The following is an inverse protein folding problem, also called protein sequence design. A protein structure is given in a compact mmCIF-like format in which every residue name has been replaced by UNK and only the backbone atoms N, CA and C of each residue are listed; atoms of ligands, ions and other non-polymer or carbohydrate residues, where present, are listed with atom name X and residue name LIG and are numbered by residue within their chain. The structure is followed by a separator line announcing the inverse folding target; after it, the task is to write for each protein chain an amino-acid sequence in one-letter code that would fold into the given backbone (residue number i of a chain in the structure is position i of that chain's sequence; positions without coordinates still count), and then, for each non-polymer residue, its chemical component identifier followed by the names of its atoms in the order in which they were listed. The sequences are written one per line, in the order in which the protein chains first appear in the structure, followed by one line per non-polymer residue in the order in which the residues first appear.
data_IF_085410083045
#
_entry.id   IF_085410083045
#
_cell.length_a   1.000
_cell.length_b   1.000
_cell.length_c   1.000
_cell.angle_alpha   90.00
_cell.angle_beta   90.00
_cell.angle_gamma   90.00
#
_symmetry.space_group_name_H-M   'P 1'
#
loop_
_entity.id
_entity.type
_entity.pdbx_description
1 polymer ?
#
# COMPACT_ATOMS: atom_id res chain seq x y z
N UNK A 1 12.67 6.75 -10.20
CA UNK A 1 11.35 6.51 -9.76
C UNK A 1 11.04 7.88 -9.67
N UNK A 2 10.11 8.31 -10.37
CA UNK A 2 9.63 9.80 -10.42
C UNK A 2 8.55 9.87 -9.39
N UNK A 3 7.86 10.76 -9.20
CA UNK A 3 6.51 10.69 -7.71
C UNK A 3 5.37 9.90 -8.69
N UNK A 4 5.39 10.21 -9.89
CA UNK A 4 4.15 9.92 -10.57
C UNK A 4 4.36 7.94 -10.20
N UNK A 5 5.73 7.81 -10.53
CA UNK A 5 5.88 5.75 -10.70
C UNK A 5 5.39 5.27 -9.40
N UNK A 6 5.91 6.29 -8.13
CA UNK A 6 5.79 5.63 -6.89
C UNK A 6 3.65 5.70 -6.63
N UNK A 7 3.00 6.66 -6.68
CA UNK A 7 2.00 7.08 -7.02
C UNK A 7 1.20 5.91 -7.58
N UNK A 8 1.35 5.53 -8.44
CA UNK A 8 0.90 4.64 -9.24
C UNK A 8 1.39 2.79 -8.67
N UNK A 9 2.86 2.96 -8.35
CA UNK A 9 3.34 1.96 -7.63
C UNK A 9 2.33 1.71 -5.96
N UNK A 10 1.83 2.39 -5.43
CA UNK A 10 1.04 2.41 -4.35
C UNK A 10 -0.45 2.09 -4.57
N UNK A 11 -0.94 2.81 -6.08
CA UNK A 11 -2.27 2.59 -6.26
C UNK A 11 -2.30 0.94 -6.72
N UNK A 12 -1.24 0.61 -7.41
CA UNK A 12 -1.86 -0.93 -7.38
C UNK A 12 -1.39 -1.59 -6.66
N UNK A 13 -0.55 -1.71 -5.75
CA UNK A 13 -0.67 -2.31 -4.84
C UNK A 13 -1.91 -2.54 -3.27
N UNK A 14 -1.98 -1.34 -3.66
CA UNK A 14 -3.83 -0.93 -2.82
C UNK A 14 -5.12 -1.85 -3.84
N UNK A 15 -4.97 -1.69 -5.15
CA UNK A 15 -5.82 -2.65 -5.76
C UNK A 15 -5.39 -4.03 -5.69
N UNK A 16 -4.12 -4.43 -5.43
CA UNK A 16 -3.95 -5.92 -5.58
C UNK A 16 -4.34 -6.39 -4.52
N UNK A 17 -4.70 -5.57 -2.92
CA UNK A 17 -5.04 -5.93 -1.50
C UNK A 17 -6.25 -6.03 -1.80
N UNK A 18 -7.14 -5.58 -2.77
CA UNK A 18 -8.81 -5.56 -3.09
C UNK A 18 -8.95 -6.43 -4.18
N UNK A 19 -8.14 -7.42 -4.55
CA UNK A 19 -8.32 -8.36 -5.75
C UNK A 19 -9.47 -6.99 -7.02
N UNK A 20 -9.40 -6.18 -7.35
CA UNK A 20 -9.85 -5.32 -8.30
C UNK A 20 -8.94 -4.78 -9.08
N UNK A 21 -7.90 -4.87 -10.05
CA UNK A 21 -6.96 -4.43 -10.46
C UNK A 21 -7.18 -4.28 -12.01
N UNK A 22 -8.36 -4.76 -12.66
CA UNK A 22 -9.07 -4.59 -13.99
C UNK A 22 -10.51 -4.31 -13.26
N UNK A 23 -10.67 -3.64 -12.69
CA UNK A 23 -12.26 -3.31 -12.33
C UNK A 23 -12.02 -1.36 -12.40
N UNK A 24 -13.15 -1.22 -13.50
CA UNK A 24 -13.21 0.51 -13.44
C UNK A 24 -13.68 1.02 -12.01
N UNK A 25 -13.39 2.02 -11.94
CA UNK A 25 -13.36 2.46 -10.25
C UNK A 25 -13.63 4.40 -10.41
N UNK A 26 -13.81 4.48 -9.78
CA UNK A 26 -14.49 6.53 -9.53
C UNK A 26 -12.68 6.91 -9.25
N UNK A 27 -12.60 8.03 -9.93
CA UNK A 27 -11.33 9.16 -9.68
C UNK A 27 -11.10 9.76 -8.32
N UNK A 28 -12.36 9.88 -7.61
CA UNK A 28 -12.67 10.38 -6.24
C UNK A 28 -11.78 8.91 -5.17
N UNK A 29 -12.15 7.78 -5.34
CA UNK A 29 -11.30 6.34 -4.87
C UNK A 29 -9.80 6.60 -4.57
N UNK A 30 -9.55 7.15 -5.87
CA UNK A 30 -7.79 7.61 -5.33
C UNK A 30 -7.18 8.18 -4.12
N UNK A 31 -8.31 9.30 -4.23
CA UNK A 31 -7.49 10.52 -2.84
C UNK A 31 -8.44 10.14 -1.54
N UNK A 32 -9.68 9.40 -1.83
CA UNK A 32 -10.06 9.22 -0.95
C UNK A 32 -9.77 7.73 0.50
N UNK A 33 -10.00 6.67 -0.98
CA UNK A 33 -9.46 5.25 -0.08
C UNK A 33 -8.13 4.80 -0.39
N UNK A 34 -7.84 4.65 -1.62
CA UNK A 34 -6.92 3.78 -2.44
C UNK A 34 -5.40 4.50 -1.62
N UNK A 35 -5.33 5.82 -1.94
CA UNK A 35 -3.98 6.39 -2.11
C UNK A 35 -3.85 7.57 -1.04
N UNK A 36 -4.65 8.00 0.19
CA UNK A 36 -4.99 9.34 0.65
C UNK A 36 -3.33 9.73 1.04
N UNK A 37 -3.11 11.27 0.95
CA UNK A 37 -2.23 11.98 1.51
C UNK A 37 -1.84 12.07 2.30
N UNK A 38 -2.27 11.98 3.51
CA UNK A 38 -1.72 11.72 4.92
C UNK A 38 -1.01 10.29 4.94
N UNK A 39 -1.68 9.25 4.73
CA UNK A 39 -1.08 7.91 5.03
C UNK A 39 -0.32 7.23 4.43
N UNK A 40 0.30 8.06 3.11
CA UNK A 40 1.05 7.81 2.18
C UNK A 40 2.18 8.73 2.21
N UNK A 41 1.86 9.98 2.76
CA UNK A 41 3.44 11.43 2.49
C UNK A 41 4.50 10.81 2.48
N UNK A 42 5.06 9.94 3.62
CA UNK A 42 6.19 9.06 3.67
C UNK A 42 6.88 7.81 2.39
N UNK A 43 6.13 7.34 1.87
CA UNK A 43 6.04 6.49 0.57
C UNK A 43 6.26 7.47 -0.62
N UNK A 44 5.29 8.27 -0.99
CA UNK A 44 5.14 9.28 -2.32
C UNK A 44 6.54 10.14 -2.00
N UNK A 45 7.08 10.45 -1.16
CA UNK A 45 8.21 11.13 -0.89
C UNK A 45 7.94 12.65 -1.55
N UNK A 46 6.76 13.18 -1.87
CA UNK A 46 6.39 14.58 -2.11
C UNK A 46 6.48 15.71 -0.95
N UNK A 47 6.84 16.73 -1.51
CA UNK A 47 7.33 17.55 -0.38
C UNK A 47 5.63 17.74 -0.06
N UNK A 48 4.98 18.82 -0.51
CA UNK A 48 3.69 19.52 -0.56
C UNK A 48 2.42 18.97 -0.74
N UNK A 49 1.44 19.18 -0.13
CA UNK A 49 -0.51 18.70 -1.31
C UNK A 49 -0.05 19.12 -2.48
N UNK A 50 0.19 20.11 -2.87
CA UNK A 50 -0.02 20.64 -4.23
C UNK A 50 0.82 19.63 -4.85
N UNK A 51 2.40 19.27 -4.65
CA UNK A 51 3.40 18.41 -5.23
C UNK A 51 2.02 16.86 -5.85
N UNK A 52 1.23 16.40 -4.42
CA UNK A 52 0.49 14.93 -4.69
C UNK A 52 -0.42 15.07 -5.71
N UNK A 53 -1.48 16.67 -5.71
CA UNK A 53 -1.99 17.08 -6.27
C UNK A 53 -1.96 17.08 -7.69
N UNK A 54 -0.83 17.70 -7.90
CA UNK A 54 -0.02 17.67 -9.81
C UNK A 54 0.02 16.24 -10.30
N UNK A 55 0.74 15.15 -9.07
CA UNK A 55 1.01 13.79 -9.08
C UNK A 55 -0.26 12.94 -9.97
N UNK A 56 -1.36 13.41 -8.83
CA UNK A 56 -3.06 13.08 -9.42
C UNK A 56 -3.39 13.30 -10.55
N UNK A 57 -3.20 14.55 -10.81
CA UNK A 57 -3.16 14.98 -11.99
C UNK A 57 -2.93 14.65 -13.26
N UNK A 58 -1.69 14.61 -13.13
CA UNK A 58 -0.76 13.56 -14.11
C UNK A 58 -1.30 12.28 -14.56
N UNK A 59 -1.22 11.90 -13.46
CA UNK A 59 -1.86 10.42 -13.43
C UNK A 59 -3.01 10.28 -14.15
N UNK A 60 -4.09 11.05 -13.74
CA UNK A 60 -5.42 10.80 -14.28
C UNK A 60 -4.85 11.52 -16.26
N UNK A 61 -4.47 12.60 -16.41
CA UNK A 61 -4.52 12.78 -17.80
C UNK A 61 -3.60 12.15 -18.74
N UNK A 62 -3.41 10.75 -18.22
CA UNK A 62 -2.50 9.39 -18.53
C UNK A 62 -1.11 9.57 -19.05
N UNK A 63 -0.45 10.13 -17.98
CA UNK A 63 1.09 10.07 -18.23
C UNK A 63 1.68 8.92 -18.07
N UNK A 64 2.14 8.44 -19.43
CA UNK A 64 2.91 7.32 -19.36
C UNK A 64 2.06 6.27 -19.75
N UNK A 65 1.03 6.53 -19.77
CA UNK A 65 0.13 5.42 -19.99
C UNK A 65 -0.45 4.51 -18.90
N UNK A 66 -0.49 4.55 -17.45
CA UNK A 66 -0.38 3.92 -16.67
C UNK A 66 -1.66 3.25 -16.45
N UNK A 67 -2.63 5.02 -17.13
CA UNK A 67 -4.05 4.63 -16.44
C UNK A 67 -4.64 5.35 -17.60
N UNK A 68 -6.32 5.07 -18.12
CA UNK A 68 -7.24 5.50 -18.97
C UNK A 68 -8.14 6.16 -18.35
N UNK A 69 -8.54 6.76 -18.45
CA UNK A 69 -9.82 7.88 -17.89
C UNK A 69 -10.91 8.27 -18.96
N UNK A 70 -12.19 7.30 -18.60
CA UNK A 70 -13.12 7.61 -19.01
C UNK A 70 -14.27 8.45 -18.47
N UNK A 71 -14.72 9.37 -19.17
CA UNK A 71 -14.55 10.04 -20.23
C UNK A 71 -13.57 10.41 -21.11
N UNK A 72 -12.96 10.18 -22.35
CA UNK A 72 -12.08 10.76 -23.23
C UNK A 72 -12.00 12.35 -22.84
N UNK A 73 -13.24 13.17 -23.20
CA UNK A 73 -13.12 14.86 -22.93
C UNK A 73 -12.71 15.31 -21.63
N UNK A 74 -12.93 14.41 -20.53
CA UNK A 74 -12.65 15.06 -19.48
C UNK A 74 -11.31 14.60 -19.39
N UNK A 75 -10.56 13.55 -19.60
CA UNK A 75 -9.13 13.14 -19.97
C UNK A 75 -8.69 14.48 -20.94
N UNK A 76 -9.06 14.45 -22.00
CA UNK A 76 -8.47 16.15 -22.35
C UNK A 76 -8.30 17.00 -22.00
N UNK A 77 -9.27 17.38 -21.14
CA UNK A 77 -9.43 18.89 -20.09
C UNK A 77 -8.53 18.38 -19.14
N UNK A 78 -8.03 17.50 -18.62
CA UNK A 78 -6.90 17.75 -17.64
C UNK A 78 -5.42 17.30 -18.57
N UNK A 79 -5.79 17.17 -19.28
CA UNK A 79 -4.14 16.97 -20.54
C UNK A 79 -3.64 18.69 -20.91
N UNK A 80 -5.02 19.61 -21.15
CA UNK A 80 -4.84 20.95 -21.59
C UNK A 80 -4.62 21.43 -20.30
N UNK A 81 -4.91 21.65 -19.25
CA UNK A 81 -4.61 21.92 -17.72
C UNK A 81 -3.54 22.20 -17.47
N UNK A 82 -2.72 20.80 -17.44
CA UNK A 82 -1.17 20.25 -17.29
C UNK A 82 -0.38 21.47 -18.38
N UNK A 83 -0.86 21.49 -19.86
CA UNK A 83 -0.35 22.57 -20.45
C UNK A 83 -0.55 24.03 -20.30
N UNK A 84 -1.26 24.69 -19.48
CA UNK A 84 -1.26 25.35 -19.04
C UNK A 84 0.07 25.98 -18.22
N UNK A 85 0.41 27.64 -18.28
CA UNK A 85 1.45 28.32 -17.58
C UNK A 85 1.44 28.26 -15.69
N UNK A 86 -0.16 28.29 -15.74
CA UNK A 86 -0.52 27.78 -14.09
C UNK A 86 -1.38 26.80 -13.85
N UNK A 87 -1.03 25.83 -13.88
CA UNK A 87 -2.07 24.57 -13.78
C UNK A 87 -2.71 24.95 -12.42
N UNK A 88 -4.43 24.27 -12.08
CA UNK A 88 -4.58 24.33 -11.10
C UNK A 88 -4.74 22.55 -10.83
N UNK A 89 -3.64 22.38 -9.60
CA UNK A 89 -3.57 20.97 -8.85
C UNK A 89 -4.85 20.10 -8.84
N UNK A 90 -5.57 20.98 -8.10
CA UNK A 90 -7.26 20.58 -7.64
C UNK A 90 -8.11 20.11 -9.01
N UNK A 91 -7.56 20.76 -10.01
CA UNK A 91 -8.72 20.56 -11.09
C UNK A 91 -9.54 19.34 -11.38
N UNK A 92 -8.41 17.81 -11.19
CA UNK A 92 -9.80 16.34 -11.29
C UNK A 92 -10.48 16.46 -10.16
N UNK A 93 -10.94 17.45 -9.04
CA UNK A 93 -12.09 17.36 -8.46
C UNK A 93 -13.03 17.81 -8.99
N UNK A 94 -13.48 18.51 -10.05
CA UNK A 94 -14.32 18.89 -10.85
C UNK A 94 -15.05 17.66 -11.34
N UNK A 95 -14.86 16.53 -11.31
CA UNK A 95 -14.75 15.06 -12.22
C UNK A 95 -14.70 14.12 -10.94
N UNK A 96 -15.35 13.88 -10.01
CA UNK A 96 -15.02 12.59 -8.96
C UNK A 96 -15.70 11.37 -9.52
N UNK A 97 -16.27 11.51 -10.29
CA UNK A 97 -17.56 10.25 -11.53
C UNK A 97 -16.68 9.25 -12.09
N UNK A 98 -15.16 10.33 -12.67
CA UNK A 98 -14.95 9.84 -13.96
C UNK A 98 -13.86 8.00 -13.40
N UNK A 99 -14.28 7.44 -14.38
CA UNK A 99 -14.06 5.98 -14.52
C UNK A 99 -12.69 5.96 -15.10
N UNK A 100 -11.93 5.37 -13.86
CA UNK A 100 -10.31 5.13 -14.27
C UNK A 100 -10.31 3.63 -14.17
N UNK A 101 -9.40 3.06 -15.19
CA UNK A 101 -9.29 2.12 -15.48
C UNK A 101 -7.48 1.90 -15.58
N UNK A 102 -7.05 1.00 -14.86
CA UNK A 102 -5.91 0.64 -14.76
C UNK A 102 -5.14 -0.11 -16.03
N UNK A 103 -4.22 0.33 -16.51
CA UNK A 103 -3.43 -0.72 -17.40
C UNK A 103 -2.72 -1.61 -17.10
N UNK A 104 -3.29 -3.34 -17.04
CA UNK A 104 -2.81 -4.34 -16.72
C UNK A 104 -1.64 -4.86 -16.66
N UNK A 105 -0.87 -4.53 -18.01
CA UNK A 105 0.61 -4.30 -18.47
C UNK A 105 1.20 -3.52 -17.44
N UNK A 106 0.76 -2.16 -17.39
CA UNK A 106 1.98 -1.56 -16.31
C UNK A 106 1.84 -2.01 -14.70
N UNK A 107 0.39 -2.52 -14.21
CA UNK A 107 0.32 -2.80 -13.11
C UNK A 107 0.89 -4.27 -12.93
N UNK A 108 0.72 -5.24 -13.75
CA UNK A 108 1.61 -6.54 -13.61
C UNK A 108 3.50 -6.12 -13.66
N UNK A 109 3.89 -5.14 -14.33
CA UNK A 109 5.08 -4.69 -14.64
C UNK A 109 6.00 -4.15 -12.91
N UNK A 110 5.08 -3.67 -12.42
CA UNK A 110 5.12 -2.89 -10.97
C UNK A 110 5.10 -3.76 -9.93
N UNK A 111 4.14 -4.62 -10.13
CA UNK A 111 3.92 -5.99 -8.89
C UNK A 111 5.19 -6.83 -9.52
N UNK A 112 5.77 -7.02 -10.43
CA UNK A 112 6.62 -8.27 -10.66
C UNK A 112 7.97 -7.09 -10.33
N UNK A 113 8.58 -5.95 -10.65
CA UNK A 113 9.56 -5.00 -10.33
C UNK A 113 9.53 -5.25 -8.27
N UNK A 114 7.98 -5.03 -7.90
CA UNK A 114 8.42 -5.25 -6.48
C UNK A 114 8.96 -6.96 -5.79
N UNK A 115 8.69 -7.79 -6.60
CA UNK A 115 9.07 -9.24 -6.94
C UNK A 115 10.33 -9.80 -7.08
N UNK A 116 11.05 -9.06 -8.15
CA UNK A 116 12.43 -8.90 -8.74
C UNK A 116 13.11 -8.31 -7.96
N UNK A 117 12.69 -6.94 -6.81
CA UNK A 117 13.91 -6.70 -5.98
C UNK A 117 13.49 -7.57 -4.61
N UNK A 118 12.77 -8.43 -4.39
CA UNK A 118 12.91 -9.46 -3.70
C UNK A 118 13.92 -10.90 -3.50
N UNK A 119 14.58 -10.84 -2.61
CA UNK A 119 15.46 -12.05 -3.35
C UNK A 119 14.97 -12.87 -3.90
N UNK A 120 15.10 -13.88 -4.95
CA UNK A 120 14.69 -14.78 -5.40
C UNK A 120 14.94 -15.94 -4.35
N UNK A 121 13.63 -15.86 -3.62
CA UNK A 121 13.13 -17.30 -2.49
C UNK A 121 13.01 -18.40 -3.25
N UNK A 122 14.07 -19.35 -3.62
CA UNK A 122 13.25 -20.70 -4.21
C UNK A 122 12.76 -20.49 -5.16
N UNK A 123 13.39 -20.70 -6.80
CA UNK A 123 13.72 -21.54 -7.90
C UNK A 123 14.62 -23.06 -7.45
N UNK A 124 14.61 -23.57 -6.35
CA UNK A 124 13.43 -25.19 -6.70
C UNK A 124 14.75 -25.61 -8.54
N UNK A 125 16.23 -26.48 -7.32
CA UNK A 125 16.65 -27.79 -8.22
C UNK A 125 16.38 -28.31 -9.53
N UNK A 126 16.76 -27.37 -10.25
CA UNK A 126 17.15 -27.88 -12.00
C UNK A 126 17.87 -29.30 -11.68
N UNK A 127 18.48 -30.04 -11.25
CA UNK A 127 18.90 -31.67 -11.76
C UNK A 127 20.13 -31.54 -12.84
N UNK A 128 20.85 -30.77 -12.12
CA UNK A 128 21.97 -31.18 -13.51
C UNK A 128 22.41 -32.58 -13.64
N UNK A 129 22.13 -33.21 -14.40
CA UNK A 129 22.76 -34.62 -14.78
C UNK A 129 23.85 -34.12 -15.02
N UNK A 130 24.82 -34.88 -14.00
CA UNK A 130 25.57 -36.02 -14.46
C UNK A 130 26.60 -35.73 -15.46
N UNK A 131 28.08 -35.37 -15.70
CA UNK A 131 28.79 -35.96 -16.60
C UNK A 131 30.20 -36.19 -15.75
N UNK A 132 30.63 -37.20 -15.21
CA UNK A 132 31.43 -38.03 -15.38
C UNK A 132 33.16 -37.12 -14.81
N UNK A 133 33.39 -38.03 -13.34
CA UNK A 133 35.07 -37.80 -13.23
C UNK A 133 35.84 -38.12 -11.76
N UNK A 134 36.13 -38.88 -11.61
CA UNK A 134 37.14 -39.18 -10.21
C UNK A 134 37.83 -38.34 -9.80
N UNK A 135 37.76 -37.37 -8.43
CA UNK A 135 38.22 -37.95 -7.51
C UNK A 135 38.93 -37.52 -6.46
N UNK A 136 39.75 -37.59 -5.19
CA UNK A 136 39.12 -36.31 -4.06
C UNK A 136 40.51 -36.04 -3.05
N UNK A 137 39.66 -35.29 -2.04
CA UNK A 137 40.46 -34.78 -1.07
C UNK A 137 40.21 -33.70 -0.22
N UNK A 138 39.40 -33.33 1.48
CA UNK A 138 38.31 -33.07 2.42
C UNK A 138 38.91 -31.91 2.93
N UNK A 139 38.39 -31.14 2.92
CA UNK A 139 38.72 -30.08 4.06
C UNK A 139 37.46 -30.07 5.47
N UNK A 140 37.61 -29.95 6.13
CA UNK A 140 36.63 -30.16 7.41
C UNK A 140 36.46 -28.48 7.79
N UNK A 141 35.69 -27.73 7.44
CA UNK A 141 35.22 -26.61 8.24
C UNK A 141 33.52 -26.77 8.13
N UNK A 142 34.02 -26.42 9.52
CA UNK A 142 32.78 -26.61 10.96
C UNK A 142 31.31 -25.28 10.63
N UNK A 143 30.45 -26.47 11.58
CA UNK A 143 29.21 -25.39 10.27
C UNK A 143 29.32 -23.85 11.35
N UNK A 144 28.86 -22.79 10.08
CA UNK A 144 28.51 -21.64 10.81
C UNK A 144 27.26 -21.08 10.65
N UNK A 145 26.82 -21.92 11.87
CA UNK A 145 25.27 -20.78 12.61
C UNK A 145 23.90 -21.05 11.49
N UNK A 146 23.00 -22.15 11.71
CA UNK A 146 22.46 -22.33 10.64
C UNK A 146 21.12 -20.92 11.23
N UNK A 147 20.78 -20.49 9.87
CA UNK A 147 20.39 -19.25 9.85
C UNK A 147 18.82 -19.84 9.39
N UNK A 148 18.08 -19.76 11.12
CA UNK A 148 16.67 -20.58 10.94
C UNK A 148 16.12 -20.04 9.76
N UNK A 149 15.33 -20.69 9.20
CA UNK A 149 14.20 -20.81 7.85
C UNK A 149 13.31 -19.68 8.53
N UNK A 150 12.25 -19.07 7.57
CA UNK A 150 11.32 -18.68 8.75
C UNK A 150 10.09 -19.66 8.85
N UNK A 151 10.03 -20.29 10.03
CA UNK A 151 8.95 -21.08 10.06
C UNK A 151 7.72 -20.62 9.73
N UNK A 152 6.94 -21.75 9.23
CA UNK A 152 5.49 -21.26 8.75
C UNK A 152 4.87 -21.29 10.15
N UNK A 153 4.23 -19.95 9.61
CA UNK A 153 3.18 -19.06 10.76
C UNK A 153 3.16 -19.94 12.66
N UNK A 154 4.55 -19.84 13.34
CA UNK A 154 3.76 -19.97 14.35
C UNK A 154 3.03 -18.64 14.56
N UNK A 155 1.81 -19.58 15.68
CA UNK A 155 1.08 -18.62 16.56
C UNK A 155 1.58 -17.45 16.88
N UNK A 156 1.12 -16.38 15.79
CA UNK A 156 1.00 -14.77 16.66
C UNK A 156 2.16 -14.91 18.02
N UNK A 157 2.44 -14.65 18.09
CA UNK A 157 3.27 -14.38 19.46
C UNK A 157 2.22 -12.96 20.04
N UNK A 158 1.05 -13.40 21.05
CA UNK A 158 0.52 -12.37 21.72
C UNK A 158 0.97 -10.56 21.58
N UNK A 159 2.28 -10.74 21.57
CA UNK A 159 2.57 -9.12 21.23
C UNK A 159 3.19 -8.74 20.11
N UNK A 160 2.36 -8.88 18.66
CA UNK A 160 2.75 -8.37 17.74
C UNK A 160 1.54 -7.86 17.43
N UNK A 161 1.34 -6.56 16.24
CA UNK A 161 0.46 -5.92 15.95
C UNK A 161 -0.19 -6.84 14.60
N UNK A 162 -1.45 -7.13 14.30
CA UNK A 162 -1.65 -7.82 13.33
C UNK A 162 -1.75 -7.47 11.79
N UNK A 163 -1.75 -6.14 11.73
CA UNK A 163 -1.99 -4.88 10.79
C UNK A 163 0.01 -4.43 10.34
N UNK A 164 0.43 -4.20 11.28
CA UNK A 164 1.62 -3.67 10.92
C UNK A 164 3.08 -4.57 11.28
N UNK A 165 2.42 -5.68 11.82
CA UNK A 165 3.63 -6.54 12.70
C UNK A 165 4.78 -5.90 13.36
N UNK A 166 4.24 -4.52 14.03
CA UNK A 166 4.86 -4.11 15.10
C UNK A 166 5.21 -4.81 16.58
N UNK A 167 5.56 -4.59 17.36
CA UNK A 167 6.28 -5.32 18.65
C UNK A 167 5.25 -4.57 19.38
N UNK A 168 4.18 -5.06 20.27
CA UNK A 168 2.91 -4.40 21.31
C UNK A 168 4.02 -4.61 22.22
N UNK A 169 4.17 -3.86 23.14
CA UNK A 169 4.93 -3.65 24.26
C UNK A 169 3.96 -4.75 25.83
N UNK A 170 4.47 -5.74 26.07
CA UNK A 170 4.01 -6.89 26.93
C UNK A 170 3.67 -6.95 28.17
N UNK A 171 3.94 -5.12 28.43
CA UNK A 171 3.79 -4.94 29.98
C UNK A 171 2.50 -4.31 29.99
N UNK A 172 1.63 -3.87 29.08
CA UNK A 172 0.44 -3.02 28.73
C UNK A 172 -0.50 -3.69 28.35
N UNK A 173 -1.84 -3.32 28.28
CA UNK A 173 -2.71 -3.72 27.31
C UNK A 173 -3.20 -2.78 26.47
N UNK A 174 -2.01 -2.81 25.20
CA UNK A 174 -2.42 -1.25 24.14
C UNK A 174 -3.46 -1.83 23.43
N UNK A 175 -4.95 -1.42 23.72
CA UNK A 175 -5.47 -0.51 22.59
C UNK A 175 -5.20 -0.47 21.31
N UNK A 176 -4.31 0.40 21.12
CA UNK A 176 -4.02 0.92 19.94
C UNK A 176 -2.47 0.51 19.43
N UNK A 177 -1.96 0.05 18.22
CA UNK A 177 -0.93 0.02 17.84
C UNK A 177 -0.10 1.18 18.29
N UNK A 178 1.17 1.43 18.40
CA UNK A 178 2.04 2.63 18.68
C UNK A 178 2.36 3.25 17.50
N UNK A 179 2.63 1.73 16.63
CA UNK A 179 3.79 1.91 14.94
C UNK A 179 2.58 2.86 14.18
N UNK A 180 0.94 1.56 14.16
CA UNK A 180 0.53 2.25 12.78
C UNK A 180 -1.02 3.27 13.27
N UNK A 181 -1.30 3.31 14.76
CA UNK A 181 -2.55 3.33 15.33
C UNK A 181 -3.47 2.78 14.95
N UNK A 182 -3.91 1.52 14.33
CA UNK A 182 -4.54 0.80 14.65
C UNK A 182 -5.17 -0.19 15.52
N UNK A 183 -6.48 -0.33 15.74
CA UNK A 183 -6.62 -1.06 17.25
C UNK A 183 -5.95 -2.41 17.44
N UNK A 184 -5.80 -3.00 18.27
CA UNK A 184 -5.49 -4.71 18.47
C UNK A 184 -6.66 -5.67 18.24
N UNK A 185 -8.25 -4.88 18.84
CA UNK A 185 -9.24 -6.17 18.79
C UNK A 185 -10.34 -5.05 18.76
N UNK A 186 -10.65 -5.85 17.57
CA UNK A 186 -12.34 -6.09 17.00
C UNK A 186 -13.05 -4.64 16.85
N UNK A 187 -13.88 -4.31 16.60
CA UNK A 187 -14.65 -2.87 16.22
C UNK A 187 -14.43 -2.09 17.75
N UNK A 188 -14.05 -0.90 17.95
CA UNK A 188 -14.01 -0.01 18.96
C UNK A 188 -15.34 -0.26 19.63
N UNK A 189 -15.84 -0.24 20.76
CA UNK A 189 -17.20 -0.10 21.53
C UNK A 189 -16.95 0.96 22.49
N UNK A 190 -18.05 1.67 22.52
CA UNK A 190 -18.28 2.83 23.55
C UNK A 190 -18.46 1.81 24.91
N UNK A 191 -17.60 2.33 26.00
CA UNK A 191 -17.70 1.97 27.41
C UNK A 191 -18.76 2.33 27.64
N UNK A 192 -19.85 3.15 27.60
CA UNK A 192 -21.50 3.84 28.04
C UNK A 192 -22.40 2.53 27.59
N UNK A 193 -22.31 2.46 26.09
CA UNK A 193 -23.25 2.10 25.75
C UNK A 193 -23.28 0.92 24.53
N UNK A 194 -22.09 0.61 24.38
CA UNK A 194 -21.56 -0.90 23.75
C UNK A 194 -21.65 -0.49 22.53
N UNK A 195 -21.98 0.77 21.24
CA UNK A 195 -22.31 0.81 20.03
C UNK A 195 -20.64 0.99 19.73
N UNK A 196 -20.67 0.87 18.50
CA UNK A 196 -19.45 0.64 17.31
C UNK A 196 -19.03 2.44 17.65
N UNK A 197 -17.33 2.69 17.79
CA UNK A 197 -16.77 3.71 17.55
C UNK A 197 -15.70 3.67 16.70
N UNK A 198 -15.48 4.54 16.22
CA UNK A 198 -14.15 4.78 15.20
C UNK A 198 -13.01 5.91 15.81
N UNK A 199 -11.94 5.24 15.09
CA UNK A 199 -10.75 5.78 15.80
C UNK A 199 -10.63 7.50 15.29
N UNK A 200 -10.31 8.19 16.55
CA UNK A 200 -10.25 9.47 16.76
C UNK A 200 -11.57 10.33 17.02
N UNK A 201 -12.95 9.76 17.32
CA UNK A 201 -13.84 10.23 17.88
C UNK A 201 -13.37 10.25 19.27
N UNK A 202 -13.84 11.68 20.13
CA UNK A 202 -14.21 12.39 21.10
C UNK A 202 -14.79 12.02 21.86
N UNK A 203 -15.87 11.63 21.73
CA UNK A 203 -17.56 11.43 22.17
C UNK A 203 -18.34 10.10 21.01
N UNK A 204 -18.93 9.61 22.31
CA UNK A 204 -19.96 8.46 21.03
C UNK A 204 -20.65 9.10 20.63
N UNK A 205 -21.48 8.85 19.22
CA UNK A 205 -22.51 9.00 19.00
C UNK A 205 -24.06 8.50 19.04
N UNK A 206 -23.92 7.41 19.75
CA UNK A 206 -25.02 6.68 20.42
C UNK A 206 -25.64 7.20 21.88
N UNK A 207 -24.61 8.16 22.62
CA UNK A 207 -24.72 7.82 24.03
C UNK A 207 -24.09 9.47 24.60
N UNK A 208 -23.28 9.80 23.43
CA UNK A 208 -22.54 11.27 23.94
C UNK A 208 -22.08 11.45 25.12
N UNK A 209 -21.25 10.06 25.05
CA UNK A 209 -20.21 9.78 26.58
C UNK A 209 -18.56 9.77 25.68
N UNK A 210 -17.33 10.60 26.76
CA UNK A 210 -16.50 10.43 26.07
C UNK A 210 -15.87 9.15 26.00
N UNK A 211 -15.32 8.92 24.86
CA UNK A 211 -14.11 7.68 24.52
C UNK A 211 -13.00 7.68 25.61
N UNK A 212 -13.02 8.44 26.05
CA UNK A 212 -11.47 8.54 26.75
C UNK A 212 -10.45 7.91 25.93
N UNK A 213 -9.74 8.67 24.58
CA UNK A 213 -8.91 8.45 23.99
C UNK A 213 -8.43 9.99 23.91
N UNK A 214 -7.56 10.40 24.30
CA UNK A 214 -6.51 11.59 24.31
C UNK A 214 -5.39 11.19 23.50
#
# INVERSE_FOLDING_TARGET
MDELDRLFGLLVAALARETRVAVPFSAAEIYERLVPYRSNRSRLNVATHQDYEMAVLRLLAGERSYVQLEPENVREAMQREIATINPDPAYFRTFPDAQVMVNGRAAERVLLADRAYAPSGAAEDEDLLDTTGENPVPVPFAPRAAFRAPKPKDALNANQCEYCGGVLPAKRDARFCPHCGQPQEGELKCPGCGSALDVGWAYCLACGRPTGFE
#
